data_IF_688111726191
#
_entry.id   IF_688111726191
#
_cell.length_a   1.000
_cell.length_b   1.000
_cell.length_c   1.000
_cell.angle_alpha   90.00
_cell.angle_beta   90.00
_cell.angle_gamma   90.00
#
_symmetry.space_group_name_H-M   'P 1'
#
loop_
_entity.id
_entity.type
_entity.pdbx_description
1 polymer ?
#
# COMPACT_ATOMS: atom_id res chain seq x y z
N UNK A 1 -30.54 -27.13 14.58
CA UNK A 1 -29.50 -28.66 14.61
C UNK A 1 -30.18 -29.47 13.25
N UNK A 2 -28.99 -29.34 12.54
CA UNK A 2 -28.65 -30.35 11.18
C UNK A 2 -27.45 -30.02 11.05
N UNK A 3 -26.64 -30.95 10.68
CA UNK A 3 -25.28 -31.07 10.55
C UNK A 3 -24.58 -30.92 9.44
N UNK A 4 -23.31 -30.21 9.65
CA UNK A 4 -22.34 -30.06 8.14
C UNK A 4 -22.25 -31.67 7.56
N UNK A 5 -22.50 -31.30 5.77
CA UNK A 5 -22.32 -32.77 5.33
C UNK A 5 -20.29 -31.88 4.93
N UNK A 6 -19.85 -33.36 5.02
CA UNK A 6 -18.03 -33.38 4.88
C UNK A 6 -17.97 -33.22 3.60
N UNK A 7 -16.90 -32.70 2.60
CA UNK A 7 -16.75 -32.98 1.13
C UNK A 7 -15.13 -32.94 1.52
N UNK A 8 -15.20 -34.53 0.91
CA UNK A 8 -13.86 -35.29 0.56
C UNK A 8 -12.56 -34.78 -0.50
N UNK A 9 -11.73 -34.25 -0.10
CA UNK A 9 -10.47 -33.98 -1.38
C UNK A 9 -10.52 -35.24 -2.19
N UNK A 10 -10.38 -34.16 -3.36
CA UNK A 10 -9.93 -35.05 -4.78
C UNK A 10 -8.73 -35.25 -4.72
N UNK A 11 -8.00 -36.63 -4.70
CA UNK A 11 -6.78 -36.70 -5.19
C UNK A 11 -6.58 -36.48 -6.31
N UNK A 12 -5.21 -35.49 -7.30
CA UNK A 12 -4.88 -35.51 -8.27
C UNK A 12 -3.75 -36.19 -8.25
N UNK A 13 -3.51 -37.46 -9.28
CA UNK A 13 -2.55 -38.39 -9.62
C UNK A 13 -1.52 -37.58 -10.41
N UNK A 14 -0.44 -37.40 -9.70
CA UNK A 14 0.83 -36.56 -10.31
C UNK A 14 1.41 -38.01 -11.35
N UNK A 15 1.18 -37.35 -12.26
CA UNK A 15 2.39 -39.18 -13.55
C UNK A 15 3.93 -38.61 -13.64
N UNK A 16 4.73 -39.22 -13.00
CA UNK A 16 6.31 -39.01 -12.83
C UNK A 16 6.45 -39.72 -14.00
N UNK A 17 7.52 -38.78 -15.00
CA UNK A 17 7.78 -38.94 -16.20
C UNK A 17 9.58 -38.78 -15.66
N UNK A 18 10.43 -40.16 -15.58
CA UNK A 18 11.53 -40.61 -15.39
C UNK A 18 12.37 -40.68 -16.64
N UNK A 19 13.54 -39.13 -16.92
CA UNK A 19 14.22 -38.70 -17.72
C UNK A 19 15.70 -39.35 -17.14
N UNK A 20 16.37 -40.49 -17.70
CA UNK A 20 17.52 -41.20 -17.64
C UNK A 20 18.91 -40.60 -18.13
N UNK A 21 19.83 -39.85 -17.67
CA UNK A 21 20.82 -39.41 -18.37
C UNK A 21 21.59 -40.67 -19.04
N UNK A 22 22.33 -39.84 -20.74
CA UNK A 22 23.20 -41.19 -20.75
C UNK A 22 24.30 -41.35 -20.42
N UNK A 23 25.35 -42.43 -20.90
CA UNK A 23 26.48 -42.48 -20.17
C UNK A 23 27.78 -42.27 -20.56
N UNK A 24 28.77 -41.55 -19.50
CA UNK A 24 29.97 -40.83 -19.92
C UNK A 24 30.82 -42.32 -20.23
N UNK A 25 31.55 -42.28 -21.54
CA UNK A 25 32.52 -42.64 -22.01
C UNK A 25 34.08 -42.54 -21.25
N UNK A 26 34.55 -43.31 -20.58
CA UNK A 26 35.71 -43.80 -20.59
C UNK A 26 36.92 -44.50 -21.11
N UNK A 27 37.74 -43.15 -22.14
CA UNK A 27 38.84 -43.83 -22.28
C UNK A 27 40.07 -43.61 -21.65
N UNK A 28 40.36 -45.07 -21.46
CA UNK A 28 42.09 -45.49 -20.77
C UNK A 28 42.81 -45.09 -22.23
N UNK A 29 44.00 -44.54 -21.90
CA UNK A 29 45.18 -44.73 -22.60
C UNK A 29 46.31 -44.74 -21.44
N UNK A 30 46.92 -46.21 -22.13
CA UNK A 30 48.16 -46.99 -21.25
C UNK A 30 48.93 -46.35 -22.62
N UNK A 31 50.38 -46.15 -22.21
CA UNK A 31 51.38 -46.19 -22.68
C UNK A 31 53.02 -45.88 -22.27
N UNK A 32 53.72 -46.52 -21.54
CA UNK A 32 54.61 -47.21 -21.79
C UNK A 32 56.11 -47.06 -21.51
N UNK A 33 56.93 -47.34 -20.75
CA UNK A 33 58.26 -47.64 -19.90
C UNK A 33 58.83 -47.21 -21.30
N UNK A 34 60.34 -46.71 -20.82
CA UNK A 34 60.91 -46.42 -21.63
C UNK A 34 62.53 -46.04 -20.88
N UNK A 35 63.36 -47.35 -20.09
CA UNK A 35 64.35 -47.57 -19.74
C UNK A 35 65.72 -47.06 -20.29
N UNK A 36 66.22 -46.36 -20.27
CA UNK A 36 67.71 -45.81 -20.75
C UNK A 36 68.61 -45.63 -19.82
N UNK A 37 69.56 -46.49 -19.23
CA UNK A 37 71.02 -46.29 -18.65
C UNK A 37 71.91 -45.80 -19.64
N UNK A 38 72.91 -44.70 -19.09
CA UNK A 38 74.33 -45.12 -19.59
C UNK A 38 74.71 -43.81 -18.33
N UNK A 39 75.84 -44.11 -17.74
CA UNK A 39 76.52 -43.12 -16.94
C UNK A 39 77.97 -43.27 -17.98
N UNK A 40 78.89 -42.67 -17.46
CA UNK A 40 79.49 -41.20 -16.73
C UNK A 40 80.15 -40.67 -17.65
N UNK A 41 80.33 -39.15 -17.69
CA UNK A 41 81.60 -38.76 -18.13
C UNK A 41 81.94 -37.34 -17.38
N UNK A 42 83.31 -37.27 -16.62
CA UNK A 42 83.71 -36.41 -15.84
C UNK A 42 84.31 -35.13 -16.62
N UNK A 43 83.95 -33.78 -16.78
CA UNK A 43 84.60 -32.87 -16.82
C UNK A 43 84.88 -31.40 -15.94
N UNK A 44 85.40 -31.31 -14.82
CA UNK A 44 85.77 -29.99 -14.06
C UNK A 44 85.59 -29.18 -15.04
N UNK A 45 85.27 -27.81 -14.49
CA UNK A 45 85.79 -26.43 -14.56
C UNK A 45 85.08 -25.65 -13.87
N UNK A 46 86.18 -24.66 -13.20
CA UNK A 46 85.08 -23.45 -13.34
C UNK A 46 83.84 -22.59 -12.36
N UNK A 47 84.41 -22.96 -11.02
CA UNK A 47 83.22 -22.06 -9.99
C UNK A 47 82.95 -20.60 -10.72
N UNK A 48 81.85 -20.33 -10.67
CA UNK A 48 80.99 -19.21 -10.75
C UNK A 48 79.46 -19.51 -9.82
N UNK A 49 80.00 -18.89 -8.42
CA UNK A 49 78.75 -18.87 -7.47
C UNK A 49 77.83 -18.19 -8.19
N UNK A 50 76.92 -18.57 -8.82
CA UNK A 50 75.84 -17.47 -9.06
C UNK A 50 74.93 -17.88 -8.03
N UNK A 51 74.63 -16.60 -6.66
CA UNK A 51 73.82 -16.73 -5.55
C UNK A 51 72.60 -16.67 -6.43
N UNK A 52 71.78 -17.55 -6.50
CA UNK A 52 70.49 -17.49 -6.73
C UNK A 52 69.70 -17.00 -5.32
N UNK A 53 69.36 -15.35 -5.97
CA UNK A 53 69.01 -14.82 -4.67
C UNK A 53 67.08 -15.48 -4.69
N UNK A 54 67.18 -16.29 -3.59
CA UNK A 54 65.80 -16.75 -3.56
C UNK A 54 64.83 -15.14 -3.04
N UNK A 55 64.39 -15.27 -4.10
CA UNK A 55 62.80 -14.09 -4.67
C UNK A 55 62.15 -14.45 -3.20
N UNK A 56 62.32 -14.34 -1.59
CA UNK A 56 61.25 -13.80 -0.45
C UNK A 56 59.75 -13.89 -1.07
N UNK A 57 59.22 -14.44 -1.60
CA UNK A 57 57.84 -14.40 -2.57
C UNK A 57 57.28 -14.30 -0.97
N UNK A 58 56.56 -13.51 -0.60
CA UNK A 58 56.07 -12.87 0.55
C UNK A 58 54.70 -14.00 0.61
N UNK A 59 54.08 -15.19 0.95
CA UNK A 59 53.02 -15.92 1.32
C UNK A 59 52.16 -14.82 0.85
N UNK A 60 51.09 -14.99 0.50
CA UNK A 60 50.17 -14.18 0.15
C UNK A 60 49.28 -14.44 1.48
N UNK A 61 48.54 -13.52 2.18
CA UNK A 61 48.51 -13.50 3.15
C UNK A 61 46.46 -14.17 3.61
N UNK A 62 46.23 -14.78 4.47
CA UNK A 62 45.38 -15.37 4.95
C UNK A 62 43.93 -14.69 4.83
N UNK A 63 42.48 -15.36 4.19
CA UNK A 63 41.97 -15.12 3.88
C UNK A 63 41.01 -14.50 5.13
N UNK A 64 40.65 -13.49 5.31
CA UNK A 64 39.67 -12.30 6.30
C UNK A 64 38.38 -12.83 6.34
N UNK A 65 37.63 -12.59 7.07
CA UNK A 65 36.03 -12.72 6.93
C UNK A 65 35.60 -11.60 7.67
N UNK A 66 34.73 -11.30 7.30
CA UNK A 66 33.85 -9.94 8.12
C UNK A 66 32.22 -10.02 7.93
N UNK A 67 31.53 -10.34 8.61
CA UNK A 67 29.93 -10.77 9.14
C UNK A 67 29.48 -9.46 9.44
N UNK A 68 28.26 -9.33 8.47
CA UNK A 68 27.08 -8.38 9.04
C UNK A 68 25.92 -9.23 9.49
N UNK A 69 25.43 -8.99 10.58
CA UNK A 69 26.17 -8.39 11.94
C UNK A 69 26.92 -8.91 11.85
N UNK A 70 27.45 -8.59 12.69
CA UNK A 70 29.44 -9.37 13.65
C UNK A 70 28.44 -10.41 14.22
N UNK A 71 29.90 -10.97 14.63
CA UNK A 71 29.99 -12.58 15.33
C UNK A 71 29.28 -12.25 16.65
N UNK A 72 28.34 -13.08 16.96
CA UNK A 72 27.34 -12.99 18.71
C UNK A 72 26.64 -11.67 18.67
N UNK A 73 26.50 -10.80 17.82
CA UNK A 73 25.56 -9.75 17.85
C UNK A 73 23.98 -10.59 18.53
N UNK A 74 23.43 -9.50 19.16
CA UNK A 74 22.03 -9.92 19.48
C UNK A 74 21.15 -8.77 19.46
N UNK A 75 19.55 -9.26 19.63
CA UNK A 75 18.68 -8.72 18.67
C UNK A 75 18.57 -7.66 16.86
N UNK A 76 19.27 -8.77 16.40
CA UNK A 76 19.31 -8.29 15.12
C UNK A 76 17.81 -8.11 14.42
N UNK A 77 17.39 -7.06 13.96
CA UNK A 77 16.12 -7.02 13.16
C UNK A 77 15.97 -8.01 12.31
N UNK A 78 15.41 -8.46 12.11
CA UNK A 78 15.11 -9.47 10.70
C UNK A 78 14.91 -9.05 9.45
N UNK A 79 15.02 -7.87 9.35
CA UNK A 79 14.73 -7.51 7.57
C UNK A 79 16.42 -6.44 7.29
N UNK A 80 17.12 -6.30 8.43
CA UNK A 80 18.57 -5.81 8.44
C UNK A 80 19.20 -6.90 7.23
N UNK A 81 20.02 -6.07 6.84
CA UNK A 81 21.20 -6.41 5.46
C UNK A 81 21.98 -7.50 6.26
N UNK A 82 21.83 -8.90 5.67
CA UNK A 82 22.62 -10.35 6.42
C UNK A 82 23.65 -10.52 5.51
N UNK A 83 24.98 -10.56 5.48
CA UNK A 83 25.97 -11.13 4.64
C UNK A 83 27.03 -11.48 5.39
N UNK A 84 28.09 -12.23 4.71
CA UNK A 84 29.39 -12.22 4.91
C UNK A 84 30.41 -11.90 3.76
N UNK A 85 31.59 -11.34 4.08
CA UNK A 85 32.76 -11.40 3.18
C UNK A 85 33.73 -11.67 3.31
N UNK A 86 34.72 -12.19 2.61
CA UNK A 86 35.90 -12.35 2.54
C UNK A 86 36.63 -11.64 2.06
N UNK A 87 38.55 -11.43 2.45
CA UNK A 87 39.22 -10.87 1.42
C UNK A 87 40.48 -11.98 1.58
N UNK A 88 41.53 -11.49 0.40
CA UNK A 88 42.49 -12.16 0.47
C UNK A 88 42.03 -13.46 -0.28
N UNK A 89 40.51 -13.56 -0.47
CA UNK A 89 40.28 -15.09 -1.23
C UNK A 89 38.97 -15.11 -1.59
N UNK A 90 38.20 -16.46 -2.23
CA UNK A 90 37.23 -16.77 -2.40
C UNK A 90 36.05 -17.68 -1.75
N UNK A 91 35.04 -17.98 -1.69
CA UNK A 91 33.88 -19.05 -0.91
C UNK A 91 33.71 -19.90 -1.78
N UNK A 92 34.11 -20.90 -1.48
CA UNK A 92 33.69 -22.69 -1.53
C UNK A 92 32.43 -22.71 -1.15
N UNK A 93 31.87 -22.41 -0.37
CA UNK A 93 30.28 -22.93 0.71
C UNK A 93 30.23 -21.63 1.49
N UNK A 94 28.90 -21.28 1.88
CA UNK A 94 28.50 -20.58 2.42
C UNK A 94 26.61 -20.94 2.81
N UNK A 95 26.71 -21.19 3.57
CA UNK A 95 24.80 -21.35 4.35
C UNK A 95 25.11 -20.55 5.75
N UNK A 96 23.70 -20.18 6.05
CA UNK A 96 23.06 -19.49 6.70
C UNK A 96 22.03 -20.66 7.24
N UNK A 97 21.94 -20.69 8.45
CA UNK A 97 21.02 -21.76 9.40
C UNK A 97 20.60 -21.54 10.47
N UNK A 98 18.94 -21.30 10.92
CA UNK A 98 18.63 -21.01 11.99
C UNK A 98 18.80 -22.77 12.87
N UNK A 99 18.18 -22.39 14.24
CA UNK A 99 18.25 -23.52 14.88
C UNK A 99 17.54 -24.56 14.94
N UNK A 100 16.42 -24.94 13.66
CA UNK A 100 15.49 -25.48 13.25
C UNK A 100 16.19 -26.68 12.44
N UNK A 101 17.26 -25.64 11.45
CA UNK A 101 17.86 -26.39 10.43
C UNK A 101 17.56 -25.94 9.39
N UNK A 102 17.00 -24.91 9.14
CA UNK A 102 16.28 -24.29 7.94
C UNK A 102 17.43 -23.58 7.34
N UNK A 103 17.56 -23.37 6.44
CA UNK A 103 19.14 -22.82 5.67
C UNK A 103 18.13 -21.56 5.09
N UNK A 104 18.57 -20.56 5.24
CA UNK A 104 18.07 -19.20 4.71
C UNK A 104 18.81 -18.91 3.18
N UNK A 105 17.78 -18.52 2.41
CA UNK A 105 18.25 -18.54 1.37
C UNK A 105 19.11 -17.20 0.75
N UNK A 106 20.48 -17.31 -0.25
CA UNK A 106 20.89 -16.27 -0.27
C UNK A 106 21.94 -16.62 -1.90
N UNK A 107 22.98 -15.30 -1.74
CA UNK A 107 23.60 -15.58 -3.40
C UNK A 107 25.18 -15.10 -2.99
N UNK A 108 25.51 -15.53 -4.04
CA UNK A 108 27.05 -14.67 -4.33
C UNK A 108 26.84 -14.40 -5.37
N UNK A 109 28.32 -12.46 -4.84
CA UNK A 109 28.76 -11.75 -6.12
C UNK A 109 29.14 -12.51 -6.92
N UNK A 110 29.14 -12.22 -8.21
CA UNK A 110 30.40 -12.83 -9.44
C UNK A 110 31.81 -13.25 -9.10
N UNK A 111 32.51 -12.56 -7.92
CA UNK A 111 33.80 -12.98 -7.68
C UNK A 111 33.65 -13.71 -6.36
N UNK A 112 32.56 -14.49 -6.24
CA UNK A 112 32.51 -15.09 -4.90
C UNK A 112 33.16 -14.59 -3.50
N UNK A 113 33.08 -13.55 -3.14
CA UNK A 113 33.96 -13.01 -2.39
C UNK A 113 32.93 -12.07 -1.24
N UNK A 114 31.26 -12.10 -1.68
CA UNK A 114 30.40 -11.46 -0.58
C UNK A 114 29.39 -12.77 -0.74
N UNK A 115 28.91 -13.28 0.10
CA UNK A 115 27.15 -13.64 0.21
C UNK A 115 26.24 -13.54 0.83
N UNK A 116 25.30 -12.91 0.46
CA UNK A 116 24.37 -12.29 0.94
C UNK A 116 22.84 -12.99 0.90
N UNK A 117 22.08 -12.68 2.09
CA UNK A 117 20.77 -13.57 2.14
C UNK A 117 19.83 -12.42 1.67
N UNK A 118 18.91 -13.59 1.02
CA UNK A 118 17.77 -13.16 0.14
C UNK A 118 16.60 -12.85 0.42
N UNK A 119 16.37 -13.31 2.06
CA UNK A 119 14.97 -13.37 2.40
C UNK A 119 15.16 -13.20 3.62
N UNK A 120 14.46 -12.43 4.51
CA UNK A 120 13.64 -12.00 6.28
C UNK A 120 14.36 -13.15 6.84
N UNK A 121 14.52 -12.51 7.66
CA UNK A 121 15.09 -13.41 9.18
C UNK A 121 13.88 -14.21 9.84
N UNK A 122 13.54 -14.80 10.86
CA UNK A 122 12.61 -15.15 11.80
C UNK A 122 12.97 -14.18 13.20
N UNK A 123 11.87 -13.85 14.00
CA UNK A 123 11.94 -13.43 15.28
C UNK A 123 12.54 -14.52 16.09
N UNK A 124 12.70 -14.20 16.99
CA UNK A 124 13.44 -14.66 18.48
C UNK A 124 14.00 -16.30 18.02
N UNK A 125 14.87 -16.00 16.85
CA UNK A 125 15.74 -16.91 16.83
C UNK A 125 17.17 -16.95 16.61
N UNK A 126 17.96 -17.92 16.56
CA UNK A 126 19.97 -17.79 16.44
C UNK A 126 19.83 -18.73 15.32
N UNK A 127 20.64 -17.73 14.38
CA UNK A 127 21.37 -18.12 13.21
C UNK A 127 22.90 -18.52 12.94
N UNK A 128 23.35 -19.29 12.42
CA UNK A 128 24.55 -19.94 12.69
C UNK A 128 25.13 -20.08 11.35
N UNK A 129 26.06 -19.30 11.04
CA UNK A 129 27.16 -19.44 9.64
C UNK A 129 28.20 -20.44 9.54
N UNK A 130 27.58 -20.92 8.33
CA UNK A 130 28.93 -22.76 8.02
C UNK A 130 29.13 -22.23 6.54
N UNK A 131 30.47 -23.35 6.69
CA UNK A 131 31.18 -22.97 4.93
C UNK A 131 32.53 -23.30 5.44
N UNK A 132 33.72 -22.77 3.98
CA UNK A 132 34.55 -22.36 3.73
C UNK A 132 34.90 -21.28 2.62
N UNK A 133 36.10 -20.72 3.10
CA UNK A 133 36.69 -19.76 2.08
C UNK A 133 38.15 -20.34 2.08
N UNK A 134 39.06 -19.87 0.37
CA UNK A 134 39.85 -20.70 0.47
C UNK A 134 40.90 -19.35 -0.11
N UNK A 135 42.26 -19.16 0.58
CA UNK A 135 42.91 -17.88 -0.02
C UNK A 135 43.25 -17.72 -0.92
N UNK A 136 44.00 -16.74 -1.72
CA UNK A 136 44.83 -17.20 -2.54
C UNK A 136 46.37 -17.50 -2.79
N UNK A 137 46.49 -18.54 -1.32
CA UNK A 137 47.97 -19.14 -0.42
C UNK A 137 47.49 -20.74 -0.48
N UNK A 138 46.03 -20.66 -0.98
CA UNK A 138 45.36 -22.08 -1.00
C UNK A 138 44.96 -22.76 0.16
N UNK A 139 45.37 -21.82 1.06
CA UNK A 139 44.80 -22.64 2.65
C UNK A 139 42.95 -21.92 2.71
N UNK A 140 42.62 -23.06 3.28
CA UNK A 140 40.70 -22.76 3.26
C UNK A 140 40.79 -22.21 5.07
N UNK A 141 40.19 -21.47 4.99
CA UNK A 141 39.01 -20.71 6.70
C UNK A 141 37.70 -21.51 5.97
N UNK A 142 37.56 -21.55 7.93
CA UNK A 142 36.10 -22.29 8.10
C UNK A 142 35.41 -20.92 8.17
N UNK A 143 33.86 -21.10 7.70
CA UNK A 143 33.16 -19.70 7.45
C UNK A 143 31.88 -20.29 9.12
N UNK A 144 32.69 -19.57 10.31
CA UNK A 144 31.50 -19.84 11.26
C UNK A 144 31.51 -18.50 12.10
N UNK A 145 29.98 -18.69 12.62
CA UNK A 145 29.78 -17.33 13.67
C UNK A 145 28.69 -17.27 13.84
N UNK A 146 28.16 -16.80 14.44
CA UNK A 146 26.33 -16.81 14.83
C UNK A 146 26.11 -15.77 15.75
N UNK A 147 24.50 -15.50 15.40
CA UNK A 147 23.71 -14.22 16.01
C UNK A 147 22.29 -14.53 16.11
N UNK A 148 21.67 -14.04 17.32
CA UNK A 148 20.36 -13.97 17.44
C UNK A 148 19.17 -12.63 16.90
N UNK A 149 18.44 -12.62 16.50
CA UNK A 149 17.22 -11.97 16.27
C UNK A 149 16.67 -11.46 17.58
N UNK A 150 15.74 -10.27 17.41
CA UNK A 150 15.02 -9.65 18.17
C UNK A 150 14.08 -10.73 18.40
N UNK A 151 13.91 -10.78 19.36
CA UNK A 151 12.45 -11.38 20.57
C UNK A 151 11.55 -10.13 21.19
N UNK A 152 10.46 -10.12 20.05
CA UNK A 152 9.58 -8.79 20.44
C UNK A 152 8.63 -9.19 21.47
N UNK A 153 8.29 -7.91 21.97
CA UNK A 153 7.36 -8.01 22.94
C UNK A 153 6.25 -8.52 22.93
N UNK A 154 5.61 -8.09 21.52
CA UNK A 154 4.36 -8.09 20.72
C UNK A 154 4.72 -8.26 19.17
N UNK A 155 4.21 -8.95 18.58
CA UNK A 155 4.03 -8.65 17.27
C UNK A 155 2.29 -8.31 16.91
N UNK A 156 2.61 -6.82 16.08
CA UNK A 156 1.46 -6.48 15.88
C UNK A 156 0.84 -6.36 14.76
N UNK A 157 -0.27 -7.33 13.93
CA UNK A 157 -0.29 -7.24 12.73
C UNK A 157 -1.66 -5.84 12.50
N UNK A 158 -1.40 -5.49 11.19
CA UNK A 158 -2.86 -4.84 10.44
C UNK A 158 -3.35 -5.69 9.44
N UNK A 159 -4.40 -4.71 9.30
CA UNK A 159 -5.45 -5.53 8.32
C UNK A 159 -6.37 -4.29 7.38
N UNK A 160 -5.98 -3.79 6.02
CA UNK A 160 -7.49 -3.64 5.28
C UNK A 160 -8.57 -3.66 5.61
N UNK A 161 -9.04 -2.25 5.40
CA UNK A 161 -10.81 -2.54 5.36
C UNK A 161 -11.35 -3.03 3.98
N UNK A 162 -10.71 -2.83 2.83
CA UNK A 162 -11.20 -2.90 1.77
C UNK A 162 -10.79 -4.18 1.62
N UNK A 163 -11.27 -5.16 0.36
CA UNK A 163 -11.22 -6.33 0.45
C UNK A 163 -10.33 -6.13 -1.14
N UNK A 164 -9.14 -7.02 -1.44
CA UNK A 164 -8.68 -7.23 -2.86
C UNK A 164 -9.22 -7.75 -3.89
N UNK A 165 -8.77 -6.91 -4.45
CA UNK A 165 -9.94 -7.07 -5.94
C UNK A 165 -11.45 -5.95 -5.89
N UNK A 166 -11.56 -5.55 -4.96
CA UNK A 166 -12.49 -4.86 -5.38
C UNK A 166 -12.90 -3.26 -6.04
N UNK A 167 -13.73 -3.70 -6.84
CA UNK A 167 -13.84 -2.00 -6.94
C UNK A 167 -15.44 -0.75 -5.99
N UNK A 168 -15.07 0.19 -5.62
CA UNK A 168 -15.20 1.23 -5.10
C UNK A 168 -15.52 2.71 -5.66
N UNK A 169 -16.18 3.08 -5.13
CA UNK A 169 -16.53 5.12 -5.47
C UNK A 169 -15.29 5.63 -4.92
N UNK A 170 -15.48 6.88 -5.65
CA UNK A 170 -14.44 7.73 -5.88
C UNK A 170 -13.54 8.71 -4.49
N UNK A 171 -14.52 8.58 -3.79
CA UNK A 171 -14.04 8.86 -2.13
C UNK A 171 -13.64 7.79 -1.62
N UNK A 172 -13.81 6.75 -1.91
CA UNK A 172 -13.34 5.60 -0.83
C UNK A 172 -11.63 5.91 -0.58
N UNK A 173 -11.32 5.65 0.95
CA UNK A 173 -10.39 6.11 1.96
C UNK A 173 -9.50 4.53 1.86
N UNK A 174 -8.06 4.80 1.84
CA UNK A 174 -7.13 3.32 1.95
C UNK A 174 -7.52 3.19 3.75
N UNK A 175 -7.87 2.38 4.39
CA UNK A 175 -7.85 2.12 6.01
C UNK A 175 -7.13 0.92 6.86
N UNK A 176 -6.00 1.19 7.25
CA UNK A 176 -5.13 0.12 7.54
C UNK A 176 -5.56 0.19 9.50
N UNK A 177 -6.07 -0.61 9.66
CA UNK A 177 -6.53 -1.07 11.12
C UNK A 177 -5.21 -1.85 11.73
N UNK A 178 -5.08 -1.66 13.28
CA UNK A 178 -3.93 -2.24 13.92
C UNK A 178 -4.45 -3.51 14.61
N UNK A 179 -3.54 -4.07 15.62
CA UNK A 179 -4.43 -5.02 16.65
C UNK A 179 -3.86 -4.48 17.79
N UNK A 180 -2.90 -3.19 17.45
CA UNK A 180 -2.78 -2.87 18.99
C UNK A 180 -2.49 -0.89 18.69
N UNK A 181 -2.43 -0.52 19.64
CA UNK A 181 -1.73 1.29 19.95
C UNK A 181 -0.44 0.53 18.94
N UNK A 182 0.31 2.10 18.37
CA UNK A 182 1.17 1.99 17.95
C UNK A 182 2.29 2.97 18.61
N UNK A 183 3.18 3.30 19.36
CA UNK A 183 4.01 3.97 19.44
C UNK A 183 5.05 5.29 18.67
N UNK A 184 5.40 3.89 17.58
CA UNK A 184 6.57 4.64 16.50
C UNK A 184 5.90 4.41 14.75
N UNK A 185 4.70 5.94 15.47
CA UNK A 185 3.64 5.91 13.73
C UNK A 185 4.68 6.03 12.85
N UNK A 186 6.03 6.79 13.11
CA UNK A 186 6.99 6.91 11.80
C UNK A 186 7.24 6.17 11.24
N UNK A 187 7.74 5.21 11.61
CA UNK A 187 8.40 4.03 11.48
C UNK A 187 7.69 2.62 10.50
N UNK A 188 6.67 2.94 10.96
CA UNK A 188 5.30 2.51 10.18
C UNK A 188 4.85 2.86 8.97
N UNK A 189 4.38 4.37 9.11
CA UNK A 189 4.35 5.03 8.02
C UNK A 189 5.54 5.42 6.65
N UNK A 190 6.68 4.59 6.95
CA UNK A 190 7.98 4.89 5.79
C UNK A 190 7.63 3.26 5.74
N UNK A 191 6.80 2.42 5.66
CA UNK A 191 6.76 1.27 5.16
C UNK A 191 5.59 1.03 4.42
N UNK A 192 4.70 2.34 4.60
CA UNK A 192 3.50 2.79 3.51
C UNK A 192 3.59 2.75 2.45
N UNK A 193 3.15 2.15 1.27
CA UNK A 193 3.09 2.80 -0.31
C UNK A 193 2.17 2.85 -1.26
N UNK A 194 1.75 3.71 -1.73
CA UNK A 194 0.16 3.60 -2.39
C UNK A 194 0.74 4.21 -3.81
N UNK A 195 0.50 3.42 -4.78
CA UNK A 195 0.68 3.61 -6.03
C UNK A 195 -0.79 3.59 -7.31
N UNK A 196 -0.84 5.03 -7.42
CA UNK A 196 -2.17 4.99 -8.59
C UNK A 196 -2.14 5.22 -9.85
N UNK A 197 -2.62 4.47 -10.53
CA UNK A 197 -2.56 4.84 -11.83
C UNK A 197 -3.69 5.19 -12.51
N UNK A 198 -4.10 6.69 -13.18
CA UNK A 198 -3.17 7.59 -12.87
C UNK A 198 -2.53 7.99 -11.90
N UNK A 199 -1.36 8.53 -11.96
CA UNK A 199 -1.07 9.36 -10.21
C UNK A 199 -1.52 10.17 -10.14
N UNK A 200 -2.06 9.99 -8.32
CA UNK A 200 -2.71 10.68 -7.29
C UNK A 200 -1.88 11.25 -6.84
N UNK A 201 -1.94 12.55 -6.17
CA UNK A 201 -1.23 13.47 -5.11
C UNK A 201 -1.99 12.61 -3.55
N UNK A 202 -1.92 12.01 -3.01
CA UNK A 202 -2.41 11.63 -1.43
C UNK A 202 -1.28 12.05 -0.30
N UNK A 203 -1.93 11.69 1.25
CA UNK A 203 -1.66 11.76 2.53
C UNK A 203 -2.02 10.36 3.08
N UNK A 204 -1.17 9.86 3.58
CA UNK A 204 -1.63 8.83 5.22
C UNK A 204 -2.19 10.16 6.07
N UNK A 205 -2.52 9.98 6.96
CA UNK A 205 -2.99 10.71 8.33
C UNK A 205 -3.59 9.28 9.74
N UNK A 206 -3.22 9.70 10.79
CA UNK A 206 -2.96 8.97 12.16
C UNK A 206 -4.71 9.40 12.47
N UNK A 207 -5.03 8.77 12.56
CA UNK A 207 -6.39 9.10 13.66
C UNK A 207 -6.65 8.47 15.13
N UNK A 208 -7.27 9.31 15.92
CA UNK A 208 -7.37 8.87 17.01
C UNK A 208 -7.45 7.00 16.92
N UNK A 209 -6.63 6.56 17.86
CA UNK A 209 -6.69 4.94 18.39
C UNK A 209 -7.81 4.24 18.71
N UNK A 210 -8.57 3.43 18.60
CA UNK A 210 -9.56 2.81 18.71
C UNK A 210 -9.70 1.85 19.94
N UNK A 211 -10.62 0.82 20.22
CA UNK A 211 -10.26 0.10 20.97
C UNK A 211 -9.81 -1.59 20.85
N UNK A 212 -9.29 -1.57 19.63
CA UNK A 212 -8.87 -2.42 18.59
C UNK A 212 -7.45 -2.30 18.70
N UNK A 213 -7.09 -0.37 18.53
CA UNK A 213 -5.39 0.08 17.91
C UNK A 213 -5.71 0.93 17.40
N UNK A 214 -4.33 1.13 16.45
CA UNK A 214 -3.96 2.38 16.20
C UNK A 214 -5.12 2.09 14.65
N UNK A 215 -5.12 3.80 14.20
CA UNK A 215 -5.60 3.53 12.51
C UNK A 215 -4.95 4.19 11.76
N UNK A 216 -4.57 4.10 10.60
CA UNK A 216 -4.25 5.09 9.58
C UNK A 216 -4.72 5.17 8.28
N UNK A 217 -5.44 6.32 8.10
CA UNK A 217 -6.06 6.06 6.78
C UNK A 217 -4.98 6.84 5.70
N UNK A 218 -5.29 6.64 4.27
CA UNK A 218 -5.26 7.99 3.20
C UNK A 218 -5.83 7.73 2.18
N UNK A 219 -5.99 9.06 2.28
CA UNK A 219 -7.08 9.50 0.78
C UNK A 219 -6.73 10.29 -0.31
N UNK A 220 -6.68 10.62 -1.59
CA UNK A 220 -6.43 11.46 -2.45
C UNK A 220 -6.95 13.10 -1.99
N UNK A 221 -5.86 14.29 -2.27
CA UNK A 221 -6.14 15.05 -1.97
C UNK A 221 -7.74 15.56 -2.76
N UNK A 222 -8.34 15.15 -4.03
CA UNK A 222 -9.48 15.37 -4.73
C UNK A 222 -9.82 13.63 -4.90
N UNK A 223 -11.06 13.51 -4.98
CA UNK A 223 -11.65 12.40 -5.18
C UNK A 223 -10.70 11.68 -6.50
N UNK A 224 -10.51 10.48 -5.95
CA UNK A 224 -10.35 9.86 -7.34
C UNK A 224 -10.56 9.92 -8.59
N UNK A 225 -10.00 10.35 -9.94
CA UNK A 225 -10.39 10.02 -11.35
C UNK A 225 -10.94 8.76 -11.40
N UNK A 226 -12.17 8.81 -11.63
CA UNK A 226 -12.82 7.11 -12.51
C UNK A 226 -11.86 6.49 -13.14
N UNK A 227 -11.81 4.92 -12.52
CA UNK A 227 -11.36 4.02 -13.62
C UNK A 227 -9.75 4.05 -12.78
N UNK A 228 -9.09 4.66 -11.89
CA UNK A 228 -7.88 4.47 -11.32
C UNK A 228 -7.45 3.70 -10.78
N UNK A 229 -6.50 2.79 -10.93
CA UNK A 229 -6.32 1.27 -10.16
C UNK A 229 -5.25 1.66 -9.18
N UNK A 230 -5.44 1.07 -7.85
CA UNK A 230 -4.57 1.30 -6.80
C UNK A 230 -4.21 0.07 -6.10
N UNK A 231 -2.96 0.27 -5.90
CA UNK A 231 -2.12 -0.71 -5.36
C UNK A 231 -1.34 -0.10 -3.93
N UNK A 232 -1.34 -0.96 -3.06
CA UNK A 232 -0.84 -0.38 -1.36
C UNK A 232 -0.32 -1.71 -0.81
N UNK A 233 1.52 -1.40 -0.55
CA UNK A 233 2.24 -2.30 -0.13
C UNK A 233 2.67 -1.51 1.46
N UNK A 234 2.25 -2.43 2.19
CA UNK A 234 2.30 -2.21 3.45
C UNK A 234 3.64 -3.34 4.02
N UNK A 235 4.94 -2.83 4.17
CA UNK A 235 6.42 -3.26 4.19
C UNK A 235 6.19 -3.58 5.93
N UNK A 236 5.45 -4.09 6.58
CA UNK A 236 5.19 -4.06 8.30
C UNK A 236 6.39 -4.92 9.27
N UNK A 237 6.41 -6.33 8.06
CA UNK A 237 7.26 -7.09 9.28
C UNK A 237 8.49 -6.84 9.48
N UNK A 238 9.56 -7.33 10.38
CA UNK A 238 10.49 -6.58 11.14
C UNK A 238 10.78 -4.80 10.80
N UNK A 239 9.97 -4.21 10.77
CA UNK A 239 9.28 -2.68 11.65
C UNK A 239 9.77 -2.78 13.01
N UNK A 240 10.55 -2.49 13.32
CA UNK A 240 9.71 -1.55 14.52
C UNK A 240 8.72 -0.51 15.40
N UNK A 241 7.69 -0.89 16.11
CA UNK A 241 6.11 -0.21 16.29
C UNK A 241 6.29 0.64 17.45
N UNK A 242 7.59 0.99 18.23
CA UNK A 242 8.22 1.33 19.29
C UNK A 242 7.68 -0.01 20.38
N UNK A 243 8.37 0.47 21.51
CA UNK A 243 8.16 -0.35 23.15
C UNK A 243 8.40 -1.70 23.08
N UNK A 244 9.44 -2.05 22.16
CA UNK A 244 9.89 -3.36 21.56
C UNK A 244 8.81 -4.14 21.11
N UNK A 245 7.60 -3.34 20.48
CA UNK A 245 6.95 -4.23 19.46
C UNK A 245 7.08 -4.35 18.15
N UNK A 246 6.94 -5.03 16.77
CA UNK A 246 7.17 -5.23 15.76
C UNK A 246 6.14 -5.59 15.39
N UNK A 247 5.89 -5.49 13.95
CA UNK A 247 5.36 -5.81 12.43
C UNK A 247 5.22 -7.43 12.24
N UNK A 248 3.78 -7.42 12.23
CA UNK A 248 3.95 -9.20 12.32
C UNK A 248 4.33 -10.20 11.00
N UNK A 249 3.38 -9.29 9.94
CA UNK A 249 3.65 -9.71 8.45
C UNK A 249 3.60 -8.60 7.15
N UNK A 250 3.92 -8.56 6.46
CA UNK A 250 3.50 -7.41 5.56
C UNK A 250 2.01 -7.87 4.81
N UNK A 251 1.90 -6.70 4.53
CA UNK A 251 0.22 -7.02 3.66
C UNK A 251 0.03 -6.08 2.86
N UNK A 252 -0.95 -6.30 1.55
CA UNK A 252 -0.64 -5.93 0.68
C UNK A 252 -2.06 -5.35 0.08
N UNK A 253 -2.66 -4.58 -0.58
CA UNK A 253 -3.86 -4.52 -1.46
C UNK A 253 -3.91 -3.95 -2.53
N UNK A 254 -4.90 -4.56 -3.79
CA UNK A 254 -5.04 -3.97 -4.67
C UNK A 254 -6.68 -4.02 -5.01
N UNK A 255 -7.13 -2.41 -5.72
CA UNK A 255 -8.31 -2.41 -5.63
C UNK A 255 -8.84 -1.39 -6.72
N UNK A 256 -9.41 -1.19 -7.62
CA UNK A 256 -10.31 -0.30 -8.66
C UNK A 256 -11.45 0.98 -8.44
N UNK A 257 -10.92 2.09 -8.74
CA UNK A 257 -12.11 3.14 -8.71
C UNK A 257 -12.95 2.94 -9.78
N UNK A 258 -14.54 2.53 -9.12
CA UNK A 258 -15.38 2.11 -11.00
C UNK A 258 -15.54 3.55 -11.23
N UNK A 259 -17.07 3.74 -11.28
CA UNK A 259 -17.43 5.27 -11.95
C UNK A 259 -17.04 6.04 -11.04
N UNK A 260 -17.27 7.25 -11.28
CA UNK A 260 -17.68 8.99 -10.37
C UNK A 260 -19.28 9.07 -10.71
N UNK A 261 -19.62 9.14 -9.38
CA UNK A 261 -20.89 9.30 -9.22
C UNK A 261 -21.06 9.78 -7.67
N UNK A 262 -21.78 10.98 -7.18
CA UNK A 262 -21.40 12.15 -6.46
C UNK A 262 -23.23 12.32 -6.17
N UNK A 263 -23.36 12.44 -4.62
CA UNK A 263 -24.67 12.98 -4.25
C UNK A 263 -24.37 14.53 -3.91
N UNK A 264 -25.11 14.84 -4.01
CA UNK A 264 -25.34 16.17 -3.45
C UNK A 264 -26.65 16.75 -3.26
N UNK A 265 -26.65 16.65 -1.62
CA UNK A 265 -27.77 16.97 -0.63
C UNK A 265 -27.73 18.09 0.30
N UNK A 266 -28.82 19.02 -0.53
CA UNK A 266 -28.93 20.27 0.18
C UNK A 266 -29.69 20.76 1.00
N UNK A 267 -29.54 20.87 2.60
CA UNK A 267 -30.65 20.43 3.10
C UNK A 267 -32.09 21.19 3.16
N UNK A 268 -31.86 22.74 2.85
CA UNK A 268 -32.62 23.55 2.68
C UNK A 268 -33.80 23.38 1.22
N UNK A 269 -32.85 22.58 0.15
CA UNK A 269 -33.63 22.20 -1.04
C UNK A 269 -34.84 21.01 -0.64
N UNK A 270 -34.64 20.14 0.42
CA UNK A 270 -35.25 19.14 0.82
C UNK A 270 -35.36 18.37 -0.76
N UNK A 271 -34.41 18.19 -1.21
CA UNK A 271 -34.19 17.59 -2.26
C UNK A 271 -32.47 17.02 -2.77
N UNK A 272 -32.38 15.69 -3.48
CA UNK A 272 -31.22 15.09 -3.33
C UNK A 272 -30.55 14.78 -4.50
N UNK A 273 -29.56 15.08 -5.08
CA UNK A 273 -29.43 14.59 -6.43
C UNK A 273 -28.10 13.99 -6.70
N UNK A 274 -28.42 12.48 -7.06
CA UNK A 274 -27.05 11.86 -7.65
C UNK A 274 -26.75 12.73 -9.01
N UNK A 275 -25.39 12.97 -9.12
CA UNK A 275 -24.42 13.83 -10.13
C UNK A 275 -23.20 12.84 -10.17
N UNK A 276 -23.13 12.70 -11.82
CA UNK A 276 -21.90 11.93 -12.69
C UNK A 276 -21.43 12.51 -13.96
N UNK A 277 -20.64 12.22 -14.80
CA UNK A 277 -20.00 12.96 -15.47
C UNK A 277 -20.50 13.66 -16.59
N UNK A 278 -22.05 12.63 -16.74
CA UNK A 278 -23.05 13.32 -17.53
C UNK A 278 -24.16 14.19 -17.03
N UNK A 279 -23.57 14.31 -15.92
CA UNK A 279 -24.35 15.48 -15.03
C UNK A 279 -25.39 14.63 -14.15
N UNK A 280 -26.26 15.34 -14.06
CA UNK A 280 -27.41 15.13 -12.80
C UNK A 280 -28.33 13.46 -13.46
N UNK A 281 -28.36 12.66 -12.38
CA UNK A 281 -29.14 11.31 -13.48
C UNK A 281 -30.23 10.70 -12.42
N UNK A 282 -30.24 11.30 -11.18
CA UNK A 282 -31.58 11.43 -10.13
C UNK A 282 -31.59 12.72 -10.01
N UNK A 283 -32.73 13.27 -9.94
CA UNK A 283 -33.19 14.18 -8.59
C UNK A 283 -34.49 14.02 -8.08
N UNK A 284 -34.04 14.16 -6.78
CA UNK A 284 -35.20 13.55 -5.73
C UNK A 284 -35.78 14.12 -4.78
N UNK A 285 -37.24 14.25 -4.26
CA UNK A 285 -37.76 15.20 -3.15
C UNK A 285 -37.37 14.07 -1.97
N UNK A 286 -36.78 14.77 -0.97
CA UNK A 286 -36.44 13.89 0.44
C UNK A 286 -36.77 14.83 1.62
N UNK A 287 -36.20 13.91 2.53
CA UNK A 287 -36.64 15.14 4.43
C UNK A 287 -35.41 14.39 4.64
N UNK A 288 -34.61 15.36 5.51
CA UNK A 288 -33.31 15.71 6.41
C UNK A 288 -33.97 15.38 7.95
N UNK A 289 -32.67 15.61 8.35
CA UNK A 289 -33.24 15.52 9.81
C UNK A 289 -33.73 16.67 10.25
N UNK A 290 -34.73 16.58 11.39
CA UNK A 290 -35.36 17.95 11.60
C UNK A 290 -34.48 18.83 12.24
N UNK A 291 -33.47 18.54 12.79
CA UNK A 291 -32.46 19.83 13.56
C UNK A 291 -33.46 20.50 14.94
N UNK A 292 -33.81 20.00 15.43
CA UNK A 292 -34.66 20.00 16.92
C UNK A 292 -33.72 20.03 18.25
N UNK A 293 -32.96 19.20 17.83
CA UNK A 293 -31.79 18.65 18.61
C UNK A 293 -30.55 18.18 17.90
N UNK A 294 -29.56 18.14 18.82
CA UNK A 294 -28.15 17.73 17.95
C UNK A 294 -28.01 16.71 17.20
N UNK A 295 -28.84 15.48 17.77
CA UNK A 295 -28.59 14.08 17.50
C UNK A 295 -29.88 13.76 16.31
N UNK A 296 -30.47 14.70 15.69
CA UNK A 296 -31.46 14.96 14.67
C UNK A 296 -31.10 15.76 13.39
N UNK A 297 -29.59 15.85 13.55
CA UNK A 297 -29.15 17.26 12.93
C UNK A 297 -28.59 16.34 11.26
N UNK A 298 -28.77 15.67 10.37
CA UNK A 298 -28.24 15.17 9.49
C UNK A 298 -26.73 16.14 9.54
N UNK A 299 -25.70 15.66 9.21
CA UNK A 299 -24.38 15.91 9.34
C UNK A 299 -24.02 16.81 8.21
N UNK A 300 -23.26 18.26 8.24
CA UNK A 300 -23.16 18.72 7.11
C UNK A 300 -21.00 18.19 6.54
N UNK A 301 -21.56 18.36 5.24
CA UNK A 301 -19.78 17.56 5.18
C UNK A 301 -20.02 16.51 3.92
N UNK A 302 -18.44 15.80 3.76
CA UNK A 302 -18.50 14.78 2.64
C UNK A 302 -18.75 13.82 3.52
N UNK A 303 -19.61 12.98 3.50
CA UNK A 303 -20.03 11.37 3.61
C UNK A 303 -19.33 10.44 2.89
N UNK A 304 -19.02 9.56 3.08
CA UNK A 304 -18.76 8.19 2.26
C UNK A 304 -19.63 7.17 2.59
N UNK A 305 -20.46 6.63 1.04
CA UNK A 305 -20.86 5.22 1.34
C UNK A 305 -20.04 4.38 2.40
N UNK A 306 -20.39 3.41 3.17
CA UNK A 306 -19.72 2.33 3.84
C UNK A 306 -20.89 1.19 4.01
N UNK A 307 -21.95 1.31 3.50
CA UNK A 307 -22.52 -0.13 3.50
C UNK A 307 -24.01 -0.05 3.03
N UNK A 308 -24.53 -1.27 2.45
CA UNK A 308 -26.30 -0.85 1.31
C UNK A 308 -26.92 -2.17 2.07
N UNK A 309 -28.02 -2.02 2.38
CA UNK A 309 -29.18 -3.21 2.87
C UNK A 309 -30.05 -2.96 2.17
N UNK A 310 -30.49 -4.11 1.50
CA UNK A 310 -31.93 -4.08 0.14
C UNK A 310 -33.20 -3.82 1.77
N UNK A 311 -32.72 -4.43 3.14
CA UNK A 311 -33.83 -4.64 3.87
C UNK A 311 -33.03 -4.62 5.47
N UNK A 312 -33.18 -3.50 6.74
CA UNK A 312 -32.46 -3.19 8.05
C UNK A 312 -33.32 -2.50 8.78
N UNK A 313 -33.24 -3.26 9.90
CA UNK A 313 -33.44 -2.61 11.38
C UNK A 313 -32.65 -2.09 11.63
N UNK A 314 -33.76 -0.81 12.03
CA UNK A 314 -33.13 0.25 12.72
C UNK A 314 -33.34 0.33 13.92
N UNK A 315 -32.44 0.51 15.53
CA UNK A 315 -33.08 1.06 16.47
C UNK A 315 -32.48 2.16 16.74
N UNK A 316 -32.93 3.04 17.69
CA UNK A 316 -32.56 3.92 18.28
C UNK A 316 -33.63 4.45 19.46
N UNK A 317 -33.62 4.06 20.65
CA UNK A 317 -34.19 3.82 21.56
C UNK A 317 -34.21 5.73 22.32
N UNK A 318 -33.65 6.26 22.29
CA UNK A 318 -33.43 7.58 22.68
C UNK A 318 -34.02 8.38 21.56
N UNK A 319 -34.49 8.20 20.28
CA UNK A 319 -35.09 8.41 19.58
C UNK A 319 -36.34 8.01 19.37
N UNK A 320 -37.04 7.12 20.48
CA UNK A 320 -38.28 6.23 20.73
C UNK A 320 -38.47 5.26 19.59
N UNK A 321 -38.00 4.57 18.88
CA UNK A 321 -37.66 3.36 17.65
C UNK A 321 -36.93 2.52 18.59
N UNK A 322 -37.89 1.02 17.94
CA UNK A 322 -36.54 -0.15 18.20
C UNK A 322 -37.24 -1.14 16.60
N UNK A 323 -36.29 -1.93 16.58
CA UNK A 323 -36.92 -2.80 15.07
C UNK A 323 -37.37 -2.03 13.76
N UNK A 324 -37.41 -0.76 14.21
CA UNK A 324 -37.63 -0.19 12.45
C UNK A 324 -37.39 -1.12 10.92
N UNK A 325 -38.26 -1.51 10.41
CA UNK A 325 -37.93 -1.82 8.91
C UNK A 325 -37.84 -1.34 7.94
N UNK A 326 -36.69 -0.80 7.78
CA UNK A 326 -36.10 0.32 6.66
C UNK A 326 -35.80 -0.46 5.23
N UNK A 327 -36.29 -0.24 4.19
CA UNK A 327 -35.81 -0.62 2.71
C UNK A 327 -34.80 0.17 1.99
N UNK A 328 -34.09 -0.14 1.44
CA UNK A 328 -32.83 0.13 0.28
C UNK A 328 -32.36 1.21 1.01
N UNK A 329 -31.75 0.74 2.57
CA UNK A 329 -30.81 1.52 3.12
C UNK A 329 -29.45 1.33 2.91
N UNK A 330 -28.59 2.99 2.47
CA UNK A 330 -27.41 2.99 2.15
C UNK A 330 -26.99 3.88 3.68
N UNK A 331 -26.17 3.45 4.00
CA UNK A 331 -25.49 3.92 5.32
C UNK A 331 -24.36 4.92 5.15
N UNK A 332 -24.07 5.74 5.86
CA UNK A 332 -23.11 7.53 5.10
C UNK A 332 -22.81 7.79 6.40
N UNK A 333 -22.83 7.55 7.54
CA UNK A 333 -22.08 7.57 8.97
C UNK A 333 -22.00 6.68 9.77
N UNK A 334 -21.16 6.35 10.70
CA UNK A 334 -21.56 5.56 11.94
C UNK A 334 -22.53 6.06 13.07
N UNK A 335 -22.49 6.99 12.86
CA UNK A 335 -23.48 7.72 13.84
C UNK A 335 -25.13 7.31 13.62
N UNK A 336 -25.58 6.99 12.61
CA UNK A 336 -26.38 6.06 12.26
C UNK A 336 -27.51 6.72 11.13
N UNK A 337 -26.88 7.45 10.40
CA UNK A 337 -27.30 7.85 9.33
C UNK A 337 -27.35 7.56 7.74
N UNK A 338 -28.55 7.45 7.40
CA UNK A 338 -28.63 6.25 6.29
C UNK A 338 -29.62 7.35 5.26
N UNK A 339 -29.13 7.00 3.75
CA UNK A 339 -30.29 7.30 2.51
C UNK A 339 -31.24 6.59 2.28
N UNK A 340 -32.47 6.84 2.72
CA UNK A 340 -33.17 4.88 2.88
C UNK A 340 -34.92 5.50 2.95
N UNK A 341 -35.70 3.98 2.36
CA UNK A 341 -36.89 4.06 2.20
C UNK A 341 -37.46 4.57 3.61
N UNK A 342 -38.47 5.62 3.35
CA UNK A 342 -39.54 5.51 4.24
C UNK A 342 -40.99 6.44 4.11
N UNK A 343 -41.43 5.74 3.66
CA UNK A 343 -43.05 6.00 2.84
C UNK A 343 -43.81 7.09 4.13
N UNK A 344 -43.71 6.92 5.53
CA UNK A 344 -44.20 7.41 6.72
C UNK A 344 -44.04 9.21 6.70
N UNK A 345 -42.83 9.50 5.64
CA UNK A 345 -42.54 10.98 5.52
C UNK A 345 -43.00 11.47 4.05
N UNK A 346 -43.51 10.72 3.57
CA UNK A 346 -43.91 10.95 2.45
C UNK A 346 -44.61 12.47 2.15
N UNK A 347 -45.56 12.85 3.37
CA UNK A 347 -45.85 13.77 2.88
C UNK A 347 -45.00 15.43 3.25
N UNK A 348 -43.52 15.45 3.70
CA UNK A 348 -42.56 15.69 3.86
C UNK A 348 -41.45 15.78 3.14
N UNK A 349 -41.41 14.91 2.46
CA UNK A 349 -40.33 15.15 1.63
C UNK A 349 -40.82 15.68 0.29
N UNK A 350 -39.37 16.84 -0.32
CA UNK A 350 -39.74 17.81 -1.28
C UNK A 350 -39.85 18.82 -0.31
N UNK A 351 -40.95 19.24 1.19
CA UNK A 351 -41.53 20.17 1.52
C UNK A 351 -40.83 20.69 3.10
N UNK A 352 -40.23 19.68 3.86
CA UNK A 352 -39.52 19.75 5.54
C UNK A 352 -39.18 18.93 5.61
N UNK A 353 -38.36 18.92 6.82
CA UNK A 353 -37.58 18.14 7.46
C UNK A 353 -37.89 17.67 8.82
N UNK A 354 -37.89 16.28 8.77
CA UNK A 354 -38.46 15.81 10.11
C UNK A 354 -37.86 14.67 10.39
N UNK A 355 -36.58 13.80 10.09
CA UNK A 355 -36.08 12.70 10.28
C UNK A 355 -35.12 12.61 11.62
N UNK A 356 -34.60 11.74 12.12
CA UNK A 356 -33.69 11.88 13.02
C UNK A 356 -32.31 11.87 12.71
N UNK A 357 -31.90 12.51 11.49
CA UNK A 357 -30.62 12.99 11.11
C UNK A 357 -30.36 12.09 9.25
N UNK A 358 -31.59 10.81 9.38
CA UNK A 358 -30.99 10.43 7.92
C UNK A 358 -32.48 11.08 7.08
N UNK A 359 -31.60 10.87 5.67
CA UNK A 359 -32.18 11.65 4.29
C UNK A 359 -33.67 10.13 4.03
N UNK A 360 -34.51 10.85 4.34
CA UNK A 360 -35.79 9.91 3.48
C UNK A 360 -36.14 10.09 2.50
N UNK A 361 -36.62 9.25 1.12
CA UNK A 361 -36.91 9.01 -0.15
C UNK A 361 -38.02 7.92 0.15
N UNK A 362 -38.41 8.18 -0.84
CA UNK A 362 -39.59 7.34 -1.10
C UNK A 362 -38.91 5.79 -1.59
N UNK A 363 -40.18 4.79 -1.84
CA UNK A 363 -39.46 3.40 -2.18
C UNK A 363 -39.07 3.50 -3.17
N UNK A 364 -39.31 4.15 -4.34
CA UNK A 364 -38.87 3.86 -5.58
C UNK A 364 -37.76 4.64 -6.37
N UNK A 365 -37.46 5.94 -5.63
CA UNK A 365 -36.45 6.55 -5.53
C UNK A 365 -35.23 6.14 -4.60
N UNK A 366 -35.45 5.28 -3.58
CA UNK A 366 -34.39 4.99 -2.78
C UNK A 366 -34.28 3.53 -3.20
N UNK A 367 -34.64 2.90 -3.92
CA UNK A 367 -34.40 2.14 -4.74
C UNK A 367 -33.56 1.93 -6.10
N UNK A 368 -33.72 3.05 -6.82
CA UNK A 368 -32.98 3.41 -7.80
C UNK A 368 -31.53 3.66 -7.41
N UNK A 369 -32.02 4.57 -6.10
CA UNK A 369 -30.64 4.68 -5.25
C UNK A 369 -29.48 4.18 -5.07
N UNK A 370 -30.30 2.90 -4.46
CA UNK A 370 -29.53 1.82 -3.87
C UNK A 370 -29.17 1.12 -5.10
N UNK A 371 -29.64 0.90 -5.80
CA UNK A 371 -28.98 0.16 -6.80
C UNK A 371 -27.95 0.56 -7.56
N UNK A 372 -27.50 1.79 -7.59
CA UNK A 372 -26.30 2.45 -8.21
C UNK A 372 -24.90 2.63 -7.19
N UNK A 373 -25.33 2.81 -6.13
CA UNK A 373 -24.37 3.31 -4.67
C UNK A 373 -23.98 2.20 -4.07
N UNK A 374 -22.00 2.57 -4.53
CA UNK A 374 -21.16 1.57 -3.94
C UNK A 374 -20.58 2.19 -2.53
N UNK A 375 -19.49 0.91 -1.91
CA UNK A 375 -18.35 1.48 -0.99
C UNK A 375 -17.65 2.54 -1.68
N UNK A 376 -17.67 4.14 -0.94
CA UNK A 376 -16.58 5.01 -1.47
C UNK A 376 -17.35 6.28 -2.10
N UNK A 377 -18.46 6.07 -2.75
CA UNK A 377 -19.69 7.29 -3.10
C UNK A 377 -19.47 7.86 -2.20
N UNK A 378 -18.84 9.60 -2.61
CA UNK A 378 -18.97 10.31 -1.66
C UNK A 378 -20.84 10.84 -1.62
N UNK A 379 -21.05 11.70 -0.36
CA UNK A 379 -22.46 11.91 -0.24
C UNK A 379 -22.20 13.45 0.43
N UNK A 380 -22.28 14.62 -0.58
CA UNK A 380 -22.12 15.82 0.43
C UNK A 380 -23.16 16.70 0.58
N UNK A 381 -23.44 16.72 1.77
CA UNK A 381 -24.58 16.97 2.46
C UNK A 381 -24.30 18.87 3.12
N UNK A 382 -24.72 19.58 2.33
CA UNK A 382 -24.56 21.15 2.73
C UNK A 382 -25.68 21.61 3.25
N UNK A 383 -25.96 23.28 3.99
CA UNK A 383 -26.97 23.56 4.64
C UNK A 383 -27.39 23.26 5.87
N UNK A 384 -26.47 22.31 6.33
CA UNK A 384 -26.62 21.95 7.83
C UNK A 384 -26.29 22.43 9.04
N UNK A 385 -26.26 22.43 9.70
CA UNK A 385 -25.75 23.13 11.28
C UNK A 385 -24.85 22.62 12.09
N UNK A 386 -24.53 20.87 11.70
CA UNK A 386 -23.64 20.21 12.65
C UNK A 386 -22.69 19.74 11.66
N UNK A 387 -21.24 20.00 11.91
CA UNK A 387 -20.14 19.30 10.82
C UNK A 387 -19.99 17.85 10.88
N UNK A 388 -19.73 17.35 10.08
CA UNK A 388 -19.42 16.00 10.33
C UNK A 388 -17.87 16.07 10.68
N UNK A 389 -17.99 14.70 12.14
CA UNK A 389 -16.63 14.67 12.77
C UNK A 389 -16.31 13.82 12.91
N UNK A 390 -15.35 13.37 13.34
CA UNK A 390 -14.17 11.99 14.34
C UNK A 390 -15.62 11.08 15.03
N UNK A 391 -16.75 12.40 15.69
CA UNK A 391 -17.16 11.68 17.01
C UNK A 391 -18.83 11.19 15.96
N UNK A 392 -18.89 10.98 14.84
CA UNK A 392 -19.83 10.76 14.20
C UNK A 392 -19.28 9.12 13.03
N UNK A 393 -18.34 8.24 13.49
CA UNK A 393 -17.75 7.35 12.95
C UNK A 393 -16.66 7.39 12.42
N UNK A 394 -16.30 6.45 11.58
CA UNK A 394 -15.31 5.71 11.24
C UNK A 394 -14.47 6.60 10.23
N UNK A 395 -15.27 6.75 9.06
CA UNK A 395 -14.75 7.84 7.81
C UNK A 395 -15.29 8.68 7.70
N UNK A 396 -14.93 9.84 8.00
CA UNK A 396 -15.25 11.53 8.49
C UNK A 396 -14.08 12.29 7.47
N UNK A 397 -12.73 11.82 6.81
CA UNK A 397 -11.70 11.97 6.18
C UNK A 397 -11.91 13.35 5.19
N UNK A 398 -12.73 13.13 4.47
CA UNK A 398 -13.46 14.40 3.62
C UNK A 398 -13.87 15.61 4.74
N UNK A 399 -13.83 15.54 5.80
CA UNK A 399 -14.26 16.49 6.92
C UNK A 399 -13.51 17.28 7.38
N UNK A 400 -12.21 16.96 6.76
CA UNK A 400 -11.11 17.74 7.49
C UNK A 400 -10.37 17.93 5.83
N UNK A 401 -10.16 19.27 6.07
CA UNK A 401 -9.15 20.57 5.25
C UNK A 401 -7.89 19.69 5.07
N UNK A 402 -7.62 19.73 3.80
CA UNK A 402 -6.36 19.03 3.20
C UNK A 402 -5.21 19.21 4.08
N UNK A 403 -4.45 20.48 4.37
CA UNK A 403 -3.42 20.95 5.26
C UNK A 403 -3.87 20.25 6.71
N UNK A 404 -4.96 20.30 7.09
CA UNK A 404 -5.26 19.72 8.54
C UNK A 404 -4.62 18.16 8.09
N UNK A 405 -5.14 17.18 7.55
CA UNK A 405 -5.35 16.15 6.92
C UNK A 405 -3.70 15.75 6.98
N UNK A 406 -3.53 16.54 6.24
CA UNK A 406 -1.49 16.24 5.85
C UNK A 406 -0.77 16.66 6.67
N UNK A 407 -1.21 17.21 7.69
CA UNK A 407 -0.44 17.39 9.56
C UNK A 407 -0.51 16.39 10.21
N UNK A 408 -1.85 15.62 9.93
CA UNK A 408 -1.80 14.32 10.96
C UNK A 408 -0.57 12.94 10.43
N UNK A 409 0.19 13.31 9.54
CA UNK A 409 0.86 12.59 9.08
C UNK A 409 2.15 12.44 10.12
N UNK A 410 2.52 11.29 10.66
CA UNK A 410 3.61 10.78 11.53
C UNK A 410 5.15 11.42 10.49
N UNK A 411 4.75 11.92 9.60
CA UNK A 411 6.27 12.00 8.72
C UNK A 411 6.36 13.37 8.36
N UNK A 412 7.51 13.91 8.17
CA UNK A 412 7.13 15.37 7.44
C UNK A 412 6.64 15.48 6.37
N UNK A 413 6.02 16.93 6.37
CA UNK A 413 5.44 17.30 5.01
C UNK A 413 6.36 17.02 3.75
N UNK A 414 6.28 16.34 2.62
CA UNK A 414 7.01 16.67 1.35
C UNK A 414 7.89 18.09 1.67
N UNK A 415 8.66 18.17 2.05
CA UNK A 415 9.57 19.75 1.22
C UNK A 415 9.09 19.87 0.36
N UNK A 416 8.16 21.04 0.24
CA UNK A 416 7.78 22.01 -1.22
C UNK A 416 8.72 21.83 -2.21
N UNK A 417 8.53 20.86 -3.44
CA UNK A 417 9.74 21.41 -4.56
C UNK A 417 9.74 22.93 -4.69
N UNK A 418 11.10 23.06 -5.28
CA UNK A 418 10.72 24.35 -5.00
C UNK A 418 10.27 24.51 -5.96
N UNK A 419 9.75 26.25 -6.64
CA UNK A 419 8.78 26.41 -7.67
C UNK A 419 9.11 26.18 -8.75
N UNK A 420 8.41 25.05 -9.73
CA UNK A 420 9.16 25.00 -10.98
C UNK A 420 9.29 26.12 -11.32
N UNK A 421 10.98 26.40 -11.91
CA UNK A 421 11.44 27.71 -12.58
C UNK A 421 10.34 27.86 -13.85
N UNK A 422 10.04 28.72 -13.79
CA UNK A 422 8.89 29.60 -14.95
C UNK A 422 9.85 29.20 -16.21
N UNK A 423 9.63 28.77 -16.94
CA UNK A 423 10.00 28.64 -18.50
C UNK A 423 9.70 30.07 -19.28
N UNK A 424 10.56 31.12 -18.93
CA UNK A 424 10.05 32.53 -19.59
C UNK A 424 9.24 31.70 -20.82
N UNK A 425 7.99 32.25 -20.94
CA UNK A 425 6.64 32.59 -22.30
C UNK A 425 7.07 33.50 -22.96
N UNK A 426 8.09 33.24 -23.85
CA UNK A 426 8.67 33.97 -24.81
C UNK A 426 7.30 34.67 -25.30
N UNK A 427 7.27 35.87 -25.28
CA UNK A 427 5.89 36.55 -25.82
C UNK A 427 5.75 36.66 -26.92
N UNK A 428 4.43 36.28 -27.96
CA UNK A 428 4.16 35.41 -29.00
C UNK A 428 4.70 36.47 -30.33
N UNK A 429 5.64 36.36 -30.79
CA UNK A 429 5.86 36.96 -32.50
C UNK A 429 4.72 37.78 -33.36
N UNK A 430 4.37 38.57 -32.98
CA UNK A 430 3.25 39.01 -33.69
C UNK A 430 3.90 39.39 -35.59
N UNK A 431 3.34 38.82 -36.70
CA UNK A 431 3.66 38.43 -37.36
C UNK A 431 2.96 39.71 -38.25
N UNK A 432 3.79 40.82 -38.36
CA UNK A 432 4.09 42.13 -38.93
C UNK A 432 3.46 41.26 -40.74
N UNK A 433 2.75 42.37 -41.15
CA UNK A 433 2.09 42.43 -42.42
C UNK A 433 0.58 41.82 -43.09
N UNK A 434 -0.65 42.56 -42.81
CA UNK A 434 -1.58 42.82 -43.16
C UNK A 434 -1.87 44.03 -44.17
N UNK A 435 -2.33 44.01 -45.33
CA UNK A 435 -2.41 45.34 -46.34
C UNK A 435 -3.65 46.08 -45.35
N UNK A 436 -3.82 46.91 -45.14
CA UNK A 436 -4.87 48.14 -44.84
C UNK A 436 -6.26 48.03 -46.13
N UNK A 437 -6.88 47.75 -45.65
CA UNK A 437 -8.30 48.05 -46.48
C UNK A 437 -9.27 49.22 -45.88
N UNK A 438 -8.86 50.36 -46.49
CA UNK A 438 -10.12 51.60 -46.09
C UNK A 438 -11.25 51.30 -46.48
N UNK A 439 -12.06 51.67 -45.65
CA UNK A 439 -13.43 51.27 -46.04
C UNK A 439 -14.65 51.93 -44.89
N UNK A 440 -15.00 53.20 -45.49
CA UNK A 440 -15.72 54.17 -44.34
C UNK A 440 -17.64 53.14 -44.06
N UNK A 441 -17.78 53.45 -42.91
CA UNK A 441 -19.35 52.67 -42.61
C UNK A 441 -20.68 53.75 -43.04
N UNK A 442 -21.67 53.11 -43.63
CA UNK A 442 -22.26 53.49 -44.06
C UNK A 442 -23.50 53.69 -42.65
N UNK A 443 -24.25 54.59 -42.33
CA UNK A 443 -25.38 54.57 -41.39
C UNK A 443 -26.87 53.81 -42.18
N UNK A 444 -27.12 53.36 -41.40
CA UNK A 444 -29.25 52.75 -41.66
C UNK A 444 -29.66 52.43 -40.60
N UNK A 445 -30.87 53.02 -41.10
CA UNK A 445 -31.98 53.62 -39.78
C UNK A 445 -32.29 53.01 -38.89
N UNK A 446 -33.11 53.11 -37.94
CA UNK A 446 -34.15 52.73 -37.05
C UNK A 446 -35.17 52.74 -37.17
N UNK A 447 -35.69 51.51 -36.88
CA UNK A 447 -37.67 51.95 -36.88
C UNK A 447 -37.78 51.03 -35.58
N UNK A 448 -38.27 51.63 -34.36
CA UNK A 448 -39.53 51.41 -33.60
C UNK A 448 -40.71 51.00 -33.91
N UNK A 449 -41.35 49.84 -33.53
CA UNK A 449 -42.46 49.95 -33.53
C UNK A 449 -43.18 50.25 -32.35
N UNK A 450 -43.82 51.47 -31.82
CA UNK A 450 -45.43 51.37 -30.73
C UNK A 450 -46.33 50.12 -30.69
N UNK A 451 -47.30 50.56 -29.57
CA UNK A 451 -48.03 49.13 -29.35
C UNK A 451 -49.32 49.47 -29.78
N UNK A 452 -50.34 48.37 -29.63
CA UNK A 452 -51.68 48.56 -30.36
C UNK A 452 -52.34 47.56 -29.80
N UNK A 453 -53.33 46.81 -29.08
CA UNK A 453 -54.71 45.94 -28.94
C UNK A 453 -54.20 44.75 -28.14
#
# INVERSE_FOLDING_TARGET
>A
VAPLGSILPVSLDVVSTSSTPPPVNRRLALAALGLGVFAPSVLAACAGTVAKQAENKKEPPAPQLKFQPADAAADVVPISPISVQVSDGWFQKVALTNSSGKVVAGSFNADRTVYTTTEPLGYDATYTWSGSAVGHNGKAVPVTGKFTTVSPSKKIGGAFQLADGQTVGVAAPIIIQFDAPISDKASVEKALTVTTTPPVEGSWAWLPDEAQGARVHWRPREYYPAGTTVNVDAKLYGRPFGDGAFGADDISLHFQIGRKQVVKAEVSSHRIQVVTDAGVIMDFPCSYGEADKARNVTRNGIHVVTEKYADFYMSNPAAGYTNAHERWAVRISNNGEFIHANPSSAGAQGNSNVTNGCINLSTSDAEQYYRTAIYGDPVEVTGSSIQLSYSDGDIWDWAVDWDTWVAMSALPPPTAHPPATQIPVTAPVTPSNAPTLSGTPTSAPTTSPSPGG
#
